data_IF_015455198960
#
_entry.id   IF_015455198960
#
_cell.length_a   1.000
_cell.length_b   1.000
_cell.length_c   1.000
_cell.angle_alpha   90.00
_cell.angle_beta   90.00
_cell.angle_gamma   90.00
#
_symmetry.space_group_name_H-M   'P 1'
#
loop_
_entity.id
_entity.type
_entity.pdbx_description
1 polymer ?
#
# COMPACT_ATOMS: atom_id res chain seq x y z
N UNK A 1 48.30 -25.96 31.46
CA UNK A 1 46.81 -25.40 30.21
C UNK A 1 45.48 -25.10 31.02
N UNK A 2 45.33 -24.02 31.33
CA UNK A 2 44.03 -23.59 32.62
C UNK A 2 42.96 -24.42 31.84
N UNK A 3 41.99 -25.16 32.14
CA UNK A 3 40.49 -25.70 31.83
C UNK A 3 39.58 -24.27 31.97
N UNK A 4 39.91 -23.62 32.77
CA UNK A 4 38.83 -22.25 33.27
C UNK A 4 39.17 -21.21 32.18
N UNK A 5 40.15 -20.80 32.06
CA UNK A 5 39.97 -20.43 30.53
C UNK A 5 39.56 -20.29 28.94
N UNK A 6 39.29 -21.95 28.56
CA UNK A 6 38.65 -22.45 27.60
C UNK A 6 37.50 -22.09 27.62
N UNK A 7 36.62 -22.61 28.79
CA UNK A 7 35.19 -22.50 29.11
C UNK A 7 34.44 -21.07 28.94
N UNK A 8 35.42 -19.72 29.16
CA UNK A 8 34.78 -18.62 29.08
C UNK A 8 34.84 -18.40 27.67
N UNK A 9 35.73 -18.84 26.83
CA UNK A 9 35.95 -17.93 25.19
C UNK A 9 34.80 -18.51 24.87
N UNK A 10 34.90 -20.32 24.79
CA UNK A 10 33.71 -21.55 23.87
C UNK A 10 32.49 -20.40 24.20
N UNK A 11 31.82 -19.99 25.77
CA UNK A 11 30.51 -19.29 25.85
C UNK A 11 30.60 -18.30 25.29
N UNK A 12 31.60 -17.17 24.98
CA UNK A 12 31.26 -15.94 24.33
C UNK A 12 31.21 -15.92 23.12
N UNK A 13 31.73 -16.76 22.06
CA UNK A 13 31.90 -17.15 20.48
C UNK A 13 29.85 -17.85 20.77
N UNK A 14 29.61 -19.02 21.54
CA UNK A 14 28.06 -19.34 21.47
C UNK A 14 27.22 -18.07 21.44
N UNK A 15 27.64 -17.51 22.54
CA UNK A 15 26.71 -15.70 22.70
C UNK A 15 26.77 -15.32 21.59
N UNK A 16 27.44 -14.78 20.79
CA UNK A 16 27.70 -13.91 19.69
C UNK A 16 27.53 -15.14 18.64
N UNK A 17 27.23 -16.10 18.20
CA UNK A 17 26.82 -17.35 17.33
C UNK A 17 24.80 -16.70 17.36
N UNK A 18 24.51 -16.68 18.46
CA UNK A 18 22.93 -16.39 18.86
C UNK A 18 22.65 -15.24 18.88
N UNK A 19 23.24 -13.96 18.41
CA UNK A 19 22.87 -12.79 18.33
C UNK A 19 23.01 -12.35 16.95
N UNK A 20 23.80 -13.27 16.27
CA UNK A 20 23.40 -12.89 14.69
C UNK A 20 22.37 -13.60 13.92
N UNK A 21 21.77 -14.53 14.49
CA UNK A 21 21.19 -15.52 13.94
C UNK A 21 19.48 -15.12 13.85
N UNK A 22 19.80 -13.73 13.81
CA UNK A 22 17.74 -13.18 14.63
C UNK A 22 17.19 -12.14 13.65
N UNK A 23 18.25 -11.80 12.57
CA UNK A 23 17.90 -10.77 11.48
C UNK A 23 17.19 -11.54 10.06
N UNK A 24 15.97 -12.62 10.13
CA UNK A 24 15.39 -12.55 9.61
C UNK A 24 14.66 -11.61 9.17
N UNK A 25 14.68 -11.22 7.99
CA UNK A 25 14.11 -10.02 7.28
C UNK A 25 12.78 -10.55 7.03
N UNK A 26 11.96 -10.72 7.82
CA UNK A 26 10.62 -10.96 8.10
C UNK A 26 10.20 -9.72 7.31
N UNK A 27 9.41 -9.92 6.03
CA UNK A 27 8.26 -9.29 5.44
C UNK A 27 7.17 -8.95 6.63
N UNK A 28 6.54 -7.55 6.46
CA UNK A 28 5.76 -7.22 6.88
C UNK A 28 4.25 -7.81 6.54
N UNK A 29 4.15 -8.74 7.60
CA UNK A 29 2.84 -9.11 7.84
C UNK A 29 2.18 -8.49 8.05
N UNK A 30 1.82 -7.05 8.13
CA UNK A 30 0.77 -5.91 8.03
C UNK A 30 0.14 -6.58 6.81
N UNK A 31 -0.90 -5.99 7.39
CA UNK A 31 -2.33 -6.06 6.04
C UNK A 31 -1.76 -4.85 5.37
N UNK A 32 -1.80 -4.70 3.49
CA UNK A 32 -1.91 -4.04 2.44
C UNK A 32 -3.52 -2.75 2.91
N UNK A 33 -2.67 -1.21 3.28
CA UNK A 33 -3.75 -0.47 3.73
C UNK A 33 -4.61 0.30 2.42
N UNK A 34 -4.17 -0.51 1.42
CA UNK A 34 -5.18 -0.04 0.23
C UNK A 34 -4.92 -1.28 -0.78
N UNK A 35 -5.90 -1.51 -1.98
CA UNK A 35 -5.27 -2.73 -2.85
C UNK A 35 -6.74 -1.61 -4.04
N UNK A 36 -5.92 -1.53 -4.96
CA UNK A 36 -6.87 -0.66 -6.33
C UNK A 36 -6.20 -1.92 -7.83
N UNK A 37 -8.08 -2.13 -7.93
CA UNK A 37 -8.07 -3.65 -8.56
C UNK A 37 -8.68 -2.99 -9.69
N UNK A 38 -8.20 -4.20 -10.90
CA UNK A 38 -9.40 -3.12 -12.49
C UNK A 38 -9.10 -4.48 -12.95
N UNK A 39 -10.00 -4.91 -14.05
CA UNK A 39 -9.71 -6.10 -14.66
C UNK A 39 -11.53 -5.87 -15.34
N UNK A 40 -12.05 -7.11 -16.05
CA UNK A 40 -13.39 -7.82 -16.79
C UNK A 40 -14.22 -7.37 -15.64
N UNK A 41 -15.43 -6.86 -16.22
CA UNK A 41 -16.88 -6.20 -15.80
C UNK A 41 -16.62 -5.34 -14.17
N UNK A 42 -15.41 -4.86 -14.00
CA UNK A 42 -15.08 -3.28 -12.89
C UNK A 42 -14.80 -2.33 -13.95
N UNK A 43 -15.43 -1.11 -13.97
CA UNK A 43 -16.02 0.25 -14.28
C UNK A 43 -14.90 1.02 -14.01
N UNK A 44 -13.13 0.66 -14.80
CA UNK A 44 -12.15 1.57 -13.99
C UNK A 44 -11.46 0.74 -12.68
N UNK A 45 -11.23 1.79 -11.81
CA UNK A 45 -10.03 1.35 -11.11
C UNK A 45 -11.41 1.31 -9.88
N UNK A 46 -11.51 0.29 -8.86
CA UNK A 46 -12.13 0.29 -7.77
C UNK A 46 -10.62 -0.24 -6.50
N UNK A 47 -10.93 0.74 -5.41
CA UNK A 47 -10.38 0.99 -4.26
C UNK A 47 -10.94 0.23 -2.92
N UNK A 48 -9.99 -0.60 -2.47
CA UNK A 48 -10.34 -1.74 -1.74
C UNK A 48 -9.69 -1.25 -0.09
N UNK A 49 -10.35 -0.73 0.98
CA UNK A 49 -9.89 -0.03 1.99
C UNK A 49 -10.14 -0.81 3.24
N UNK A 50 -11.17 -1.70 3.16
CA UNK A 50 -11.99 -3.21 4.28
C UNK A 50 -10.84 -3.89 4.82
N UNK A 51 -10.42 -3.83 6.03
CA UNK A 51 -9.54 -4.25 6.78
C UNK A 51 -9.83 -5.61 6.82
N UNK A 52 -10.71 -6.11 7.06
CA UNK A 52 -11.21 -7.36 7.42
C UNK A 52 -10.84 -8.37 6.12
N UNK A 53 -10.76 -7.53 4.82
CA UNK A 53 -10.34 -8.33 3.43
C UNK A 53 -9.44 -8.60 3.08
N UNK A 54 -8.51 -7.13 3.34
CA UNK A 54 -6.99 -6.52 2.94
C UNK A 54 -6.04 -7.96 4.34
N UNK A 55 -6.34 -7.90 5.10
CA UNK A 55 -6.00 -9.04 6.36
C UNK A 55 -5.17 -10.58 5.59
N UNK A 56 -6.52 -11.19 4.87
CA UNK A 56 -6.18 -12.18 3.71
C UNK A 56 -5.27 -11.86 2.92
N UNK A 57 -4.93 -10.63 2.43
CA UNK A 57 -4.37 -9.86 1.25
C UNK A 57 -2.82 -9.75 1.27
N UNK A 58 -2.35 -10.05 2.21
CA UNK A 58 -1.03 -10.19 3.00
C UNK A 58 -0.27 -11.01 1.88
N UNK A 59 1.33 -10.90 1.19
CA UNK A 59 2.01 -11.42 0.38
C UNK A 59 1.87 -12.76 0.61
N UNK A 60 2.18 -13.51 1.99
CA UNK A 60 1.87 -14.52 1.96
C UNK A 60 0.49 -15.17 1.93
N UNK A 61 -0.57 -14.46 2.63
CA UNK A 61 -1.47 -14.61 2.77
C UNK A 61 -2.32 -14.47 2.10
N UNK A 62 -2.08 -14.01 0.44
CA UNK A 62 -2.55 -14.62 -0.83
C UNK A 62 -1.50 -15.20 -1.71
N UNK A 63 -0.52 -15.83 -1.98
CA UNK A 63 0.35 -16.15 -2.53
C UNK A 63 1.01 -17.20 -1.84
N UNK A 64 0.99 -18.30 -3.03
CA UNK A 64 1.45 -19.46 -2.16
C UNK A 64 2.87 -19.39 -2.55
N UNK A 65 3.92 -18.86 -2.03
CA UNK A 65 5.31 -18.74 -2.05
C UNK A 65 6.37 -20.28 -2.25
N UNK A 66 5.63 -21.20 -1.79
CA UNK A 66 6.24 -22.36 -1.57
C UNK A 66 6.84 -23.17 -2.42
N UNK A 67 5.93 -22.85 -3.48
CA UNK A 67 6.59 -23.29 -5.07
C UNK A 67 5.90 -22.43 -6.12
N UNK A 68 6.71 -22.22 -7.10
CA UNK A 68 6.60 -21.69 -8.28
C UNK A 68 6.12 -22.76 -9.33
N UNK A 69 5.10 -22.04 -9.87
CA UNK A 69 4.66 -22.94 -11.48
C UNK A 69 4.59 -21.97 -12.87
N UNK A 70 5.17 -23.10 -13.69
CA UNK A 70 4.78 -23.00 -15.06
C UNK A 70 3.93 -21.61 -15.46
N UNK A 71 4.30 -20.59 -16.47
CA UNK A 71 2.70 -20.15 -16.43
C UNK A 71 1.33 -21.11 -17.29
N UNK A 72 0.48 -20.87 -16.27
CA UNK A 72 -0.80 -21.64 -16.67
C UNK A 72 -1.15 -21.47 -18.25
N UNK A 73 -1.94 -22.61 -18.80
CA UNK A 73 -2.63 -22.50 -20.38
C UNK A 73 -3.62 -22.26 -20.21
N UNK A 74 -4.06 -21.72 -20.87
CA UNK A 74 -5.98 -21.50 -21.05
C UNK A 74 -6.48 -20.31 -20.15
N UNK A 75 -5.83 -19.62 -19.57
CA UNK A 75 -5.94 -18.20 -18.86
C UNK A 75 -7.29 -17.56 -19.13
N UNK A 76 -8.16 -17.35 -18.02
CA UNK A 76 -9.70 -16.80 -18.61
C UNK A 76 -9.06 -15.66 -18.02
N UNK A 77 -10.29 -14.32 -18.13
CA UNK A 77 -9.91 -13.12 -17.85
C UNK A 77 -9.20 -12.98 -16.27
N UNK A 78 -8.16 -12.09 -16.27
CA UNK A 78 -7.25 -11.50 -15.42
C UNK A 78 -7.81 -10.20 -14.84
N UNK A 79 -7.56 -9.93 -13.29
CA UNK A 79 -7.91 -8.83 -12.58
C UNK A 79 -6.22 -8.43 -12.43
N UNK A 80 -6.01 -7.31 -12.58
CA UNK A 80 -5.04 -6.27 -11.69
C UNK A 80 -5.00 -5.57 -10.51
N UNK A 81 -4.09 -6.01 -9.81
CA UNK A 81 -4.23 -5.45 -8.37
C UNK A 81 -2.66 -4.62 -8.21
N UNK A 82 -2.62 -3.29 -7.89
CA UNK A 82 -1.82 -2.30 -7.00
C UNK A 82 -2.08 -2.27 -5.56
N UNK A 83 -1.02 -3.09 -5.06
CA UNK A 83 -1.35 -2.83 -3.63
C UNK A 83 -0.22 -1.97 -2.96
N UNK A 84 -0.74 -1.58 -1.38
CA UNK A 84 -0.24 -0.07 -1.52
C UNK A 84 -0.06 -0.05 0.18
N UNK A 85 0.92 0.25 0.34
CA UNK A 85 1.10 0.38 2.13
C UNK A 85 1.15 1.86 2.59
N UNK A 86 0.44 2.01 3.75
CA UNK A 86 0.32 3.13 4.28
C UNK A 86 1.60 3.96 5.28
N UNK A 87 2.18 5.16 4.68
CA UNK A 87 3.10 5.88 5.87
C UNK A 87 2.86 6.39 6.69
N UNK A 88 3.17 6.72 7.43
CA UNK A 88 3.16 7.45 9.25
C UNK A 88 2.31 9.00 8.61
N UNK A 89 3.16 9.34 7.71
CA UNK A 89 2.69 10.70 7.32
C UNK A 89 1.28 10.73 6.41
N UNK A 90 0.78 9.60 6.59
CA UNK A 90 -0.44 9.42 5.67
C UNK A 90 -0.74 9.11 4.41
N UNK A 91 0.54 9.13 3.74
CA UNK A 91 0.79 9.15 2.30
C UNK A 91 0.85 7.58 1.91
N UNK A 92 0.27 6.96 0.71
CA UNK A 92 0.34 5.28 0.56
C UNK A 92 1.26 5.39 -0.33
N UNK A 93 1.83 4.89 -0.45
CA UNK A 93 3.50 4.19 -1.31
C UNK A 93 2.89 2.62 -1.50
N UNK A 94 3.22 2.61 -3.59
CA UNK A 94 2.77 1.57 -4.20
C UNK A 94 3.99 0.81 -3.49
N UNK A 95 3.86 -0.63 -3.40
CA UNK A 95 4.17 -1.97 -2.98
C UNK A 95 4.29 -3.04 -3.77
N UNK A 96 3.30 -3.61 -4.40
CA UNK A 96 3.41 -4.32 -6.02
C UNK A 96 2.37 -4.28 -6.74
N UNK A 97 2.94 -5.08 -8.02
CA UNK A 97 1.55 -5.42 -8.68
C UNK A 97 1.89 -6.83 -8.99
N UNK A 98 0.58 -7.21 -9.02
CA UNK A 98 -0.12 -8.63 -8.93
C UNK A 98 -1.16 -8.87 -10.25
N UNK A 99 -1.59 -9.95 -10.80
CA UNK A 99 -2.31 -10.51 -11.58
C UNK A 99 -3.18 -11.85 -11.28
N UNK A 100 -4.22 -11.97 -10.72
CA UNK A 100 -4.72 -12.59 -10.33
C UNK A 100 -6.11 -13.48 -11.80
N UNK A 101 -5.91 -14.53 -11.44
CA UNK A 101 -6.74 -15.17 -12.67
C UNK A 101 -7.26 -16.31 -12.21
N UNK A 102 -8.69 -15.75 -11.66
CA UNK A 102 -9.83 -17.07 -11.22
C UNK A 102 -9.45 -18.29 -11.81
N UNK A 103 -9.81 -19.78 -11.36
CA UNK A 103 -9.77 -21.13 -12.20
C UNK A 103 -11.14 -21.35 -12.62
N UNK A 104 -11.74 -21.28 -13.93
CA UNK A 104 -13.08 -21.30 -13.66
C UNK A 104 -13.53 -23.13 -13.82
N UNK A 105 -12.15 -23.57 -14.03
CA UNK A 105 -12.56 -25.26 -14.07
C UNK A 105 -12.55 -25.49 -12.55
N UNK A 106 -12.64 -25.02 -11.58
CA UNK A 106 -12.67 -25.13 -10.34
C UNK A 106 -10.67 -25.99 -9.97
N UNK A 107 -10.53 -25.65 -8.98
CA UNK A 107 -8.85 -25.45 -8.79
C UNK A 107 -8.88 -24.47 -7.76
N UNK A 108 -7.73 -24.41 -7.64
CA UNK A 108 -6.59 -23.04 -7.71
C UNK A 108 -6.47 -22.08 -8.01
N UNK A 109 -6.65 -21.15 -8.04
CA UNK A 109 -6.39 -19.72 -8.95
C UNK A 109 -5.18 -19.23 -8.93
N UNK A 110 -5.08 -18.48 -9.82
CA UNK A 110 -3.98 -18.54 -10.25
C UNK A 110 -3.29 -16.87 -10.40
N UNK A 111 -1.81 -16.80 -9.57
CA UNK A 111 -1.69 -14.92 -9.81
C UNK A 111 -0.25 -14.95 -10.25
N UNK A 112 0.28 -14.12 -11.16
CA UNK A 112 1.38 -13.55 -11.87
C UNK A 112 1.61 -12.29 -11.08
N UNK A 113 2.83 -12.61 -10.50
CA UNK A 113 3.98 -11.20 -10.05
C UNK A 113 4.51 -10.76 -10.90
N UNK A 114 3.94 -9.60 -11.16
CA UNK A 114 4.07 -8.55 -12.27
C UNK A 114 5.66 -7.67 -11.85
N UNK A 115 5.34 -7.07 -10.82
CA UNK A 115 6.56 -6.10 -10.73
C UNK A 115 6.76 -5.84 -9.11
N UNK A 116 7.68 -5.66 -8.10
CA UNK A 116 7.97 -5.78 -7.04
C UNK A 116 8.19 -3.72 -6.92
N UNK A 117 7.55 -2.99 -6.59
CA UNK A 117 7.19 -1.27 -6.91
C UNK A 117 7.71 -0.64 -5.59
N UNK A 118 8.86 -0.38 -5.12
CA UNK A 118 9.42 0.60 -4.38
C UNK A 118 9.90 -0.45 -2.87
N UNK A 119 9.44 -0.87 -2.36
CA UNK A 119 9.29 -2.06 -1.27
C UNK A 119 9.58 -3.31 -1.23
N UNK A 120 8.45 -3.70 -2.82
CA UNK A 120 8.32 -4.81 -2.92
C UNK A 120 9.78 -5.29 -3.33
N UNK A 121 9.48 -7.28 -3.55
CA UNK A 121 10.52 -7.91 -3.64
C UNK A 121 10.78 -8.22 -5.25
N UNK A 122 11.69 -7.29 -5.70
CA UNK A 122 11.71 -7.07 -7.15
C UNK A 122 12.04 -8.93 -7.70
N UNK A 123 13.11 -9.73 -6.80
CA UNK A 123 13.62 -10.85 -7.18
C UNK A 123 12.10 -11.64 -7.62
N UNK A 124 11.02 -11.55 -7.18
CA UNK A 124 9.64 -12.16 -7.46
C UNK A 124 8.86 -12.02 -8.84
N UNK A 125 9.83 -10.95 -9.60
CA UNK A 125 8.60 -10.37 -10.50
C UNK A 125 8.81 -11.35 -11.63
N UNK A 126 7.69 -11.69 -12.23
CA UNK A 126 7.75 -12.76 -13.53
C UNK A 126 7.36 -14.16 -12.82
N UNK A 127 6.96 -14.28 -11.54
CA UNK A 127 6.86 -15.40 -10.88
C UNK A 127 5.24 -15.66 -10.63
N UNK A 128 4.74 -17.10 -11.31
CA UNK A 128 3.39 -17.88 -11.47
C UNK A 128 3.63 -18.47 -10.24
N UNK A 129 2.26 -18.57 -9.57
CA UNK A 129 1.92 -18.61 -8.41
C UNK A 129 0.59 -19.70 -8.37
N UNK A 130 0.46 -20.52 -7.17
CA UNK A 130 -0.77 -20.04 -6.82
C UNK A 130 -1.63 -19.31 -6.03
N UNK A 131 -2.63 -19.07 -5.90
CA UNK A 131 -3.44 -18.24 -4.85
C UNK A 131 -3.57 -19.41 -3.55
N UNK A 132 -3.82 -18.96 -2.40
CA UNK A 132 -3.77 -19.41 -1.61
C UNK A 132 -5.35 -19.93 -1.44
N UNK A 133 -5.86 -20.43 -0.87
CA UNK A 133 -7.42 -20.96 -0.39
C UNK A 133 -8.18 -19.66 0.48
N UNK A 134 -6.83 -19.03 1.23
CA UNK A 134 -7.56 -17.71 2.40
C UNK A 134 -7.81 -16.48 1.25
N UNK A 135 -6.46 -16.38 0.49
CA UNK A 135 -6.77 -15.58 -0.70
C UNK A 135 -7.94 -15.54 -1.98
N UNK A 136 -7.37 -16.91 -2.19
CA UNK A 136 -8.73 -16.94 -3.26
C UNK A 136 -10.10 -16.57 -2.85
N UNK A 137 -10.31 -17.16 -1.63
CA UNK A 137 -11.94 -16.41 -1.12
C UNK A 137 -11.82 -15.14 -0.50
N UNK A 138 -10.70 -14.54 -0.30
CA UNK A 138 -10.83 -12.86 -0.03
C UNK A 138 -10.89 -12.18 -1.42
N UNK A 139 -10.26 -12.76 -2.40
CA UNK A 139 -10.29 -12.09 -4.24
C UNK A 139 -11.78 -12.33 -4.59
N UNK A 140 -12.40 -13.45 -4.17
CA UNK A 140 -13.67 -13.80 -4.56
C UNK A 140 -14.94 -12.70 -4.10
N UNK A 141 -14.63 -12.37 -2.83
CA UNK A 141 -15.44 -11.60 -1.86
C UNK A 141 -15.20 -10.23 -2.55
N UNK A 142 -13.98 -9.83 -2.63
CA UNK A 142 -13.46 -8.64 -3.47
C UNK A 142 -14.61 -8.19 -4.54
N UNK A 143 -14.46 -9.06 -5.72
CA UNK A 143 -14.87 -9.14 -6.81
C UNK A 143 -16.60 -9.28 -7.06
N UNK A 144 -16.77 -9.79 -6.04
CA UNK A 144 -18.94 -10.33 -5.75
C UNK A 144 -19.22 -8.75 -5.03
N UNK A 145 -18.27 -7.82 -4.69
CA UNK A 145 -18.43 -6.34 -4.51
C UNK A 145 -18.44 -5.67 -5.21
N UNK A 146 -17.44 -5.60 -6.74
CA UNK A 146 -16.51 -4.50 -7.13
C UNK A 146 -17.17 -4.77 -8.70
N UNK A 147 -17.90 -6.08 -9.11
CA UNK A 147 -17.99 -5.85 -10.30
C UNK A 147 -19.73 -6.06 -10.81
N UNK A 148 -20.64 -6.30 -9.09
CA UNK A 148 -22.09 -6.18 -8.89
C UNK A 148 -22.27 -4.67 -9.55
N UNK A 149 -21.89 -3.38 -9.38
CA UNK A 149 -22.78 -2.31 -9.67
C UNK A 149 -22.72 -1.83 -10.98
N UNK A 150 -21.88 -2.52 -12.25
CA UNK A 150 -21.79 -2.15 -13.52
C UNK A 150 -23.55 -2.42 -13.58
N UNK A 151 -23.62 -3.89 -13.34
CA UNK A 151 -25.16 -4.49 -14.24
C UNK A 151 -25.96 -3.64 -13.66
N UNK A 152 -26.25 -2.87 -12.61
CA UNK A 152 -26.99 -2.31 -11.87
C UNK A 152 -27.19 -0.65 -12.88
N UNK A 153 -25.99 -0.43 -13.13
CA UNK A 153 -26.30 0.96 -13.36
C UNK A 153 -26.49 1.78 -14.84
N UNK A 154 -27.57 0.69 -15.67
CA UNK A 154 -27.97 0.56 -16.76
C UNK A 154 -29.19 0.53 -16.56
N UNK A 155 -29.96 0.77 -16.07
CA UNK A 155 -31.41 1.00 -15.45
C UNK A 155 -32.01 2.35 -15.30
N UNK A 156 -31.50 2.92 -14.62
CA UNK A 156 -31.72 4.70 -14.30
C UNK A 156 -31.36 5.47 -15.24
N UNK A 157 -31.60 5.70 -15.94
CA UNK A 157 -31.65 6.66 -16.96
C UNK A 157 -32.49 8.48 -15.64
N UNK A 158 -32.23 8.41 -14.85
CA UNK A 158 -32.81 9.80 -14.43
C UNK A 158 -32.58 11.17 -15.22
N UNK A 159 -33.22 11.67 -15.46
CA UNK A 159 -33.32 12.54 -16.31
C UNK A 159 -32.77 13.91 -15.79
N UNK A 160 -31.14 14.20 -16.56
CA UNK A 160 -30.54 15.36 -16.25
C UNK A 160 -31.05 16.64 -16.05
N UNK A 161 -31.71 16.83 -15.23
CA UNK A 161 -32.24 18.37 -15.00
C UNK A 161 -30.95 19.00 -15.40
N UNK A 162 -30.91 19.74 -15.68
CA UNK A 162 -29.91 21.26 -15.67
C UNK A 162 -29.64 21.77 -15.02
N UNK A 163 -28.61 21.45 -14.14
CA UNK A 163 -28.30 22.97 -12.85
C UNK A 163 -27.61 24.13 -13.45
N UNK A 164 -28.13 25.34 -13.20
CA UNK A 164 -27.44 26.42 -14.05
C UNK A 164 -26.48 26.82 -13.45
N UNK A 165 -25.45 27.59 -13.83
CA UNK A 165 -24.14 27.95 -12.94
C UNK A 165 -24.06 29.05 -12.40
N UNK A 166 -24.69 29.00 -11.18
CA UNK A 166 -24.13 29.76 -10.03
C UNK A 166 -22.79 30.62 -9.87
N UNK A 167 -22.48 31.60 -10.20
CA UNK A 167 -21.61 32.58 -9.89
C UNK A 167 -21.71 32.75 -8.82
N UNK A 168 -21.04 32.91 -7.45
CA UNK A 168 -20.34 33.60 -6.64
C UNK A 168 -19.49 33.32 -5.95
N UNK A 169 -18.67 34.68 -6.21
CA UNK A 169 -18.09 35.29 -4.73
C UNK A 169 -16.72 34.59 -4.49
N UNK A 170 -15.27 35.47 -5.13
CA UNK A 170 -14.66 36.30 -4.79
C UNK A 170 -14.55 36.67 -2.98
N UNK A 171 -13.36 36.05 -3.04
CA UNK A 171 -12.35 36.80 -1.70
C UNK A 171 -12.43 36.59 -0.24
N UNK A 172 -11.51 35.83 -0.31
CA UNK A 172 -10.28 35.82 1.13
C UNK A 172 -8.69 35.30 0.95
N UNK A 173 -7.91 36.05 -0.06
CA UNK A 173 -6.75 35.77 0.15
C UNK A 173 -6.22 37.38 0.39
N UNK A 174 -6.60 38.06 1.30
CA UNK A 174 -6.08 39.32 1.96
C UNK A 174 -6.06 39.40 3.16
N UNK A 175 -6.50 38.31 3.73
CA UNK A 175 -6.52 38.30 5.52
C UNK A 175 -5.20 37.79 6.16
N UNK A 176 -4.50 36.72 5.07
CA UNK A 176 -3.17 36.24 5.63
C UNK A 176 -1.84 37.53 5.98
N UNK A 177 -2.15 38.07 4.12
CA UNK A 177 -0.88 39.01 4.06
C UNK A 177 -0.52 40.17 5.07
N UNK A 178 -1.69 40.50 5.76
CA UNK A 178 -1.86 41.74 6.78
C UNK A 178 -1.10 41.07 7.98
N UNK A 179 -1.66 40.27 8.24
CA UNK A 179 -0.71 39.55 9.86
C UNK A 179 0.80 39.18 9.71
N UNK A 180 1.21 38.40 8.39
CA UNK A 180 2.63 38.88 8.55
C UNK A 180 3.35 40.33 8.68
N UNK A 181 2.64 40.59 7.97
CA UNK A 181 3.42 42.34 7.78
C UNK A 181 3.27 42.85 8.85
N UNK A 182 2.59 43.23 9.60
CA UNK A 182 2.35 43.11 10.87
C UNK A 182 3.26 42.59 12.09
N UNK A 183 3.92 41.70 11.99
CA UNK A 183 4.15 40.75 12.92
C UNK A 183 5.76 41.01 12.42
N UNK A 184 6.40 41.45 11.36
CA UNK A 184 8.05 42.12 11.16
C UNK A 184 7.90 43.28 11.18
N UNK A 185 7.23 43.84 11.70
CA UNK A 185 7.77 44.97 11.66
C UNK A 185 7.77 45.48 13.50
N UNK A 186 7.83 44.88 14.33
CA UNK A 186 7.99 45.26 15.80
C UNK A 186 9.40 44.60 16.03
N UNK A 187 10.12 43.64 15.18
CA UNK A 187 11.45 43.28 15.50
C UNK A 187 12.17 44.83 15.25
N UNK A 188 12.42 45.59 14.93
CA UNK A 188 13.36 46.78 14.25
C UNK A 188 12.79 47.64 15.42
N UNK A 189 12.96 48.22 16.27
CA UNK A 189 13.31 49.24 16.82
C UNK A 189 14.73 49.35 17.79
N UNK A 190 15.05 50.54 16.65
CA UNK A 190 16.76 50.74 17.25
C UNK A 190 17.29 51.21 18.20
N UNK A 191 18.14 50.51 18.60
CA UNK A 191 18.13 50.98 20.37
C UNK A 191 18.94 52.30 20.22
N UNK A 192 18.58 53.02 21.33
CA UNK A 192 18.91 54.30 21.68
C UNK A 192 20.31 54.35 21.73
N UNK A 193 20.89 55.24 21.03
CA UNK A 193 22.59 55.64 20.94
C UNK A 193 22.69 56.08 22.31
N UNK A 194 23.71 55.19 23.30
CA UNK A 194 23.91 55.79 24.63
C UNK A 194 25.34 57.39 24.26
N UNK A 195 24.46 58.64 25.25
CA UNK A 195 25.39 59.50 24.90
C UNK A 195 26.19 59.09 25.92
N UNK A 196 28.07 59.74 25.37
CA UNK A 196 28.76 60.05 26.31
C UNK A 196 28.58 61.38 26.28
N UNK A 197 28.38 61.69 27.55
CA UNK A 197 29.07 63.24 27.91
C UNK A 197 30.30 62.89 29.28
N UNK A 198 31.04 63.66 28.76
CA UNK A 198 32.32 63.86 29.40
C UNK A 198 32.56 64.35 30.89
#
# INVERSE_FOLDING_TARGET
>A
MNTRMIMRTGLAVLTLLILTTGAALAWPEEPFAKIDISGPDINGVASITDPELLTSMTITGFMDFSQSIPAPQDLGAGYELHRYFKHEDGTYWDFDRVRYHPNSSGGRSYVFYEEGIGYGPAHNAGLWLYATPEGDAAMQRILAQVAAPAARATGSAAPARAAAPALALLGTLTAVLLIVWAVQRRAVRPRPAESSAD
#
